data_IF_658884606367
#
_entry.id   IF_658884606367
#
_cell.length_a   1.000
_cell.length_b   1.000
_cell.length_c   1.000
_cell.angle_alpha   90.00
_cell.angle_beta   90.00
_cell.angle_gamma   90.00
#
_symmetry.space_group_name_H-M   'P 1'
#
loop_
_entity.id
_entity.type
_entity.pdbx_description
1 polymer ?
#
# COMPACT_ATOMS: atom_id res chain seq x y z
N UNK A 1 -2.74 19.55 -33.72
CA UNK A 1 -1.54 18.89 -32.85
C UNK A 1 -1.78 17.50 -32.32
N UNK A 2 -1.35 16.47 -32.61
CA UNK A 2 -1.59 14.86 -32.02
C UNK A 2 -0.58 14.41 -30.61
N UNK A 3 -0.81 14.89 -29.84
CA UNK A 3 -0.15 15.18 -28.58
C UNK A 3 -0.28 13.73 -28.09
N UNK A 4 -0.63 12.48 -28.81
CA UNK A 4 -0.73 11.29 -28.25
C UNK A 4 1.10 10.36 -28.41
N UNK A 5 2.12 11.10 -29.17
CA UNK A 5 3.35 10.64 -28.98
C UNK A 5 3.79 10.92 -27.71
N UNK A 6 3.64 12.35 -27.35
CA UNK A 6 4.38 13.16 -26.18
C UNK A 6 4.10 12.92 -25.27
N UNK A 7 2.60 12.29 -24.59
CA UNK A 7 2.18 11.39 -23.75
C UNK A 7 2.70 10.14 -23.48
N UNK A 8 2.70 9.63 -24.26
CA UNK A 8 3.26 7.71 -24.73
C UNK A 8 4.65 8.19 -24.40
N UNK A 9 5.57 8.70 -24.84
CA UNK A 9 7.20 9.05 -24.09
C UNK A 9 6.99 9.72 -22.77
N UNK A 10 6.36 10.24 -21.75
CA UNK A 10 6.69 10.54 -21.22
C UNK A 10 5.98 9.52 -19.78
N UNK A 11 4.90 8.38 -20.51
CA UNK A 11 4.41 7.68 -19.81
C UNK A 11 5.69 6.68 -19.89
N UNK A 12 6.01 6.24 -21.07
CA UNK A 12 7.38 5.41 -21.12
C UNK A 12 8.37 5.40 -20.07
N UNK A 13 8.97 7.19 -20.08
CA UNK A 13 9.57 7.67 -19.04
C UNK A 13 9.28 6.99 -17.71
N UNK A 14 8.44 7.08 -17.13
CA UNK A 14 7.67 7.06 -16.17
C UNK A 14 7.75 5.39 -15.87
N UNK A 15 7.57 4.60 -16.52
CA UNK A 15 7.11 3.35 -16.88
C UNK A 15 8.43 2.66 -16.34
N UNK A 16 9.40 3.23 -17.35
CA UNK A 16 10.94 2.70 -17.33
C UNK A 16 11.84 3.11 -15.94
N UNK A 17 11.56 4.26 -15.41
CA UNK A 17 12.62 4.31 -14.70
C UNK A 17 11.68 4.51 -13.04
N UNK A 18 10.46 4.15 -13.25
CA UNK A 18 10.15 4.24 -11.61
C UNK A 18 9.18 3.27 -11.12
N UNK A 19 8.45 2.55 -12.13
CA UNK A 19 7.88 1.06 -12.69
C UNK A 19 8.46 0.05 -12.85
N UNK A 20 9.48 -0.12 -13.35
CA UNK A 20 10.53 -1.44 -13.34
C UNK A 20 10.42 -2.20 -12.23
N UNK A 21 10.04 -2.03 -11.06
CA UNK A 21 9.08 -3.01 -10.18
C UNK A 21 8.36 -3.84 -10.28
N UNK A 22 7.30 -3.37 -11.20
CA UNK A 22 6.59 -4.26 -11.30
C UNK A 22 6.77 -5.31 -12.42
N UNK A 23 7.92 -5.03 -13.15
CA UNK A 23 8.13 -6.13 -13.86
C UNK A 23 9.55 -7.44 -13.58
N UNK A 24 9.97 -6.78 -11.86
CA UNK A 24 10.79 -7.67 -11.07
C UNK A 24 9.92 -8.84 -11.05
N UNK A 25 10.92 -10.51 -11.04
CA UNK A 25 10.54 -11.56 -10.57
C UNK A 25 10.79 -10.97 -8.65
N UNK A 26 9.46 -10.70 -8.10
CA UNK A 26 9.10 -11.13 -6.63
C UNK A 26 10.38 -12.17 -5.92
N UNK A 27 10.66 -11.76 -5.26
CA UNK A 27 11.35 -13.11 -4.34
C UNK A 27 9.98 -13.69 -3.14
N UNK A 28 10.47 -15.08 -3.37
CA UNK A 28 9.65 -15.85 -2.51
C UNK A 28 9.82 -15.83 -0.71
N UNK A 29 9.06 -15.01 0.01
CA UNK A 29 9.85 -14.65 1.14
C UNK A 29 9.85 -15.87 1.90
N UNK A 30 10.63 -16.58 2.80
CA UNK A 30 11.01 -17.43 3.54
C UNK A 30 10.57 -16.77 4.91
N UNK A 31 9.49 -17.25 5.83
CA UNK A 31 9.36 -16.74 7.00
C UNK A 31 10.15 -17.19 8.18
N UNK A 32 11.15 -16.60 9.06
CA UNK A 32 11.52 -17.08 10.29
C UNK A 32 10.59 -16.03 11.24
N UNK A 33 9.53 -16.27 11.75
CA UNK A 33 8.75 -16.20 12.99
C UNK A 33 9.69 -16.01 14.08
N UNK A 34 9.41 -14.68 14.29
CA UNK A 34 10.39 -14.19 15.86
C UNK A 34 8.88 -13.80 16.52
N UNK A 35 9.41 -14.34 18.28
CA UNK A 35 8.08 -14.56 18.86
C UNK A 35 7.00 -13.36 19.62
N UNK A 36 5.68 -14.16 19.64
CA UNK A 36 4.51 -13.32 20.38
C UNK A 36 4.67 -12.39 20.77
N UNK A 37 4.18 -11.09 20.06
CA UNK A 37 3.86 -10.09 20.23
C UNK A 37 2.25 -9.98 19.78
N UNK A 38 1.61 -9.26 20.64
CA UNK A 38 0.12 -9.74 20.67
C UNK A 38 -0.26 -8.67 19.73
N UNK A 39 -1.45 -9.05 18.87
CA UNK A 39 -1.77 -8.40 17.90
C UNK A 39 -2.66 -7.17 18.11
N UNK A 40 -2.43 -5.98 17.67
CA UNK A 40 -3.38 -4.84 17.61
C UNK A 40 -4.28 -4.31 16.27
N UNK A 41 -4.86 -3.72 16.77
CA UNK A 41 -5.93 -2.92 15.96
C UNK A 41 -5.00 -1.24 15.47
N UNK A 42 -5.10 -0.95 14.38
CA UNK A 42 -4.69 0.21 14.23
C UNK A 42 -6.07 1.41 14.86
N UNK A 43 -5.53 2.34 15.14
CA UNK A 43 -6.61 3.46 15.52
C UNK A 43 -7.53 3.88 14.07
N UNK A 44 -8.33 4.26 14.47
CA UNK A 44 -9.59 4.61 13.59
C UNK A 44 -9.39 3.76 12.07
N UNK A 45 -9.51 2.69 11.98
CA UNK A 45 -9.74 1.93 11.01
C UNK A 45 -10.73 1.31 10.29
N UNK A 46 -11.87 2.12 10.89
CA UNK A 46 -13.43 1.75 10.21
C UNK A 46 -13.25 3.43 9.48
N UNK A 47 -12.42 4.03 10.00
CA UNK A 47 -12.61 5.89 9.32
C UNK A 47 -11.78 5.41 8.08
N UNK A 48 -10.45 5.13 8.04
CA UNK A 48 -9.58 4.23 6.91
C UNK A 48 -10.22 3.78 5.92
N UNK A 49 -11.10 2.71 6.43
CA UNK A 49 -11.85 2.04 5.44
C UNK A 49 -12.78 2.94 4.57
N UNK A 50 -13.74 3.47 5.22
CA UNK A 50 -14.78 4.47 4.30
C UNK A 50 -13.84 5.61 3.70
N UNK A 51 -12.67 6.19 3.64
CA UNK A 51 -11.77 7.09 3.16
C UNK A 51 -11.23 6.09 1.70
N UNK A 52 -10.71 5.13 2.17
CA UNK A 52 -10.30 4.42 0.76
C UNK A 52 -11.85 4.08 0.17
N UNK A 53 -12.41 3.53 0.23
CA UNK A 53 -13.10 3.02 -0.49
C UNK A 53 -14.40 4.34 -1.32
N UNK A 54 -14.56 5.42 -0.28
CA UNK A 54 -15.00 6.47 -0.92
C UNK A 54 -14.05 7.05 -2.29
N UNK A 55 -12.65 7.08 -2.09
CA UNK A 55 -11.66 7.54 -2.82
C UNK A 55 -11.35 6.57 -3.87
N UNK A 56 -11.09 5.25 -3.89
CA UNK A 56 -10.76 4.41 -4.79
C UNK A 56 -11.79 3.39 -5.09
N UNK A 57 -12.41 3.38 -4.46
CA UNK A 57 -13.82 2.06 -5.13
C UNK A 57 -13.71 0.66 -4.55
N UNK A 58 -14.15 -0.08 -4.05
CA UNK A 58 -13.87 -1.52 -3.69
C UNK A 58 -12.95 -2.27 -4.55
N UNK A 59 -12.84 -1.97 -5.70
CA UNK A 59 -12.28 -2.99 -6.69
C UNK A 59 -10.89 -2.44 -6.72
N UNK A 60 -10.06 -0.92 -6.61
CA UNK A 60 -9.01 -0.48 -6.62
C UNK A 60 -8.68 -1.08 -5.24
N UNK A 61 -9.38 -0.99 -4.28
CA UNK A 61 -8.54 -1.33 -2.40
C UNK A 61 -8.67 -3.08 -2.53
N UNK A 62 -9.22 -3.77 -3.27
CA UNK A 62 -9.49 -5.02 -3.56
C UNK A 62 -7.60 -5.37 -4.04
N UNK A 63 -8.02 -5.05 -5.02
CA UNK A 63 -6.78 -5.18 -6.15
C UNK A 63 -5.29 -4.95 -5.25
N UNK A 64 -5.18 -3.66 -4.95
CA UNK A 64 -3.99 -3.39 -4.10
C UNK A 64 -3.83 -4.63 -2.82
N UNK A 65 -4.58 -5.14 -1.88
CA UNK A 65 -4.52 -5.70 -0.83
C UNK A 65 -4.10 -7.22 -1.38
N UNK A 66 -4.85 -7.49 -2.58
CA UNK A 66 -4.88 -9.04 -2.65
C UNK A 66 -3.70 -9.24 -3.73
N UNK A 67 -3.15 -8.40 -4.74
CA UNK A 67 -2.00 -8.60 -5.81
C UNK A 67 -1.06 -7.98 -5.75
N UNK A 68 -0.79 -6.33 -4.67
CA UNK A 68 0.48 -5.51 -4.95
C UNK A 68 0.57 -6.11 -3.01
N UNK A 69 0.48 -5.92 -2.13
CA UNK A 69 0.35 -5.86 -0.68
C UNK A 69 1.32 -7.32 -0.26
N UNK A 70 0.36 -8.50 -0.50
CA UNK A 70 0.58 -9.84 -0.66
C UNK A 70 1.80 -10.29 -1.01
N UNK A 71 2.75 -9.67 -1.57
CA UNK A 71 4.25 -10.20 -2.22
C UNK A 71 5.10 -10.10 -0.92
N UNK A 72 4.44 -8.86 0.07
CA UNK A 72 5.38 -8.56 1.28
C UNK A 72 5.09 -9.09 2.52
N UNK A 73 5.77 -9.74 3.89
CA UNK A 73 5.22 -9.17 5.03
C UNK A 73 5.96 -8.16 5.44
N UNK A 74 4.83 -7.34 5.82
CA UNK A 74 5.43 -6.77 6.81
C UNK A 74 5.23 -6.27 8.36
N UNK A 75 6.46 -6.04 8.93
CA UNK A 75 6.91 -6.66 10.27
C UNK A 75 5.91 -5.61 11.20
N UNK A 76 4.98 -5.91 11.85
CA UNK A 76 4.06 -4.99 12.51
C UNK A 76 3.32 -5.97 14.06
N UNK A 77 2.86 -5.18 14.75
CA UNK A 77 1.97 -6.41 15.58
C UNK A 77 0.61 -5.55 15.34
N UNK A 78 -0.19 -5.47 13.93
CA UNK A 78 -1.16 -5.15 13.21
C UNK A 78 -1.75 -6.61 12.92
N UNK A 79 -2.98 -6.52 12.62
CA UNK A 79 -3.93 -7.37 11.50
C UNK A 79 -3.23 -7.44 10.00
N UNK A 80 -3.04 -7.94 9.16
CA UNK A 80 -2.22 -8.13 8.28
C UNK A 80 -2.99 -7.10 7.24
N UNK A 81 -4.87 -7.22 7.35
CA UNK A 81 -5.23 -6.51 6.43
C UNK A 81 -6.00 -5.38 6.95
N UNK A 82 -5.22 -4.77 8.05
CA UNK A 82 -4.90 -3.04 8.65
C UNK A 82 -3.71 -2.89 8.26
N UNK A 83 -2.78 -3.32 8.24
CA UNK A 83 -1.57 -2.60 7.72
C UNK A 83 -1.41 -2.63 6.18
N UNK A 84 -1.89 -3.04 5.47
CA UNK A 84 -2.45 -3.14 3.99
C UNK A 84 -3.06 -2.04 3.64
N UNK A 85 -4.92 -1.73 4.83
CA UNK A 85 -5.62 -0.55 4.67
C UNK A 85 -4.87 0.78 4.72
N UNK A 86 -3.62 0.87 6.00
CA UNK A 86 -3.28 1.78 6.78
C UNK A 86 -1.78 1.93 4.87
N UNK A 87 -1.47 1.26 5.22
CA UNK A 87 -0.16 1.61 3.94
C UNK A 87 -0.89 2.27 2.67
N UNK A 88 -1.96 2.03 1.72
CA UNK A 88 -2.51 2.40 1.04
C UNK A 88 -3.07 3.68 1.31
N UNK A 89 -3.77 3.91 2.57
CA UNK A 89 -4.46 5.24 3.16
C UNK A 89 -3.36 5.99 3.37
N UNK A 90 -1.97 5.82 3.45
CA UNK A 90 -0.95 6.77 3.72
C UNK A 90 -0.59 7.18 2.36
N UNK A 91 -0.26 6.34 1.51
CA UNK A 91 0.29 6.67 0.22
C UNK A 91 -1.20 7.77 -0.61
N UNK A 92 -1.87 7.67 -0.05
CA UNK A 92 -3.50 8.05 -1.24
C UNK A 92 -3.98 9.58 -0.19
N UNK A 93 -3.63 9.71 1.07
CA UNK A 93 -3.82 10.68 1.70
C UNK A 93 -2.54 11.97 2.01
N UNK A 94 -1.27 11.63 1.32
CA UNK A 94 -0.46 11.99 1.11
C UNK A 94 0.24 12.75 2.76
N UNK A 95 -0.14 11.97 3.72
CA UNK A 95 0.07 12.02 5.30
C UNK A 95 1.58 12.27 5.18
N UNK A 96 2.07 13.21 5.75
CA UNK A 96 3.69 12.63 6.28
C UNK A 96 3.99 11.63 7.10
N UNK A 97 5.42 11.27 7.31
CA UNK A 97 5.20 10.32 7.70
C UNK A 97 5.31 10.08 9.01
N UNK A 98 5.60 11.69 9.44
CA UNK A 98 5.51 12.46 10.79
C UNK A 98 4.29 12.17 11.73
N UNK A 99 2.80 11.95 10.90
CA UNK A 99 1.80 12.58 11.15
C UNK A 99 1.12 10.98 11.67
N UNK A 100 1.68 9.76 10.84
CA UNK A 100 1.09 8.67 10.93
C UNK A 100 0.99 8.04 12.32
N UNK A 101 1.91 8.92 13.65
CA UNK A 101 1.74 8.41 14.72
C UNK A 101 0.77 8.22 15.84
N UNK A 102 -0.25 9.25 15.08
CA UNK A 102 -1.72 9.65 15.67
C UNK A 102 -2.58 7.97 15.26
N UNK A 103 -2.14 7.61 14.54
CA UNK A 103 -3.04 6.15 13.87
C UNK A 103 -2.55 5.10 14.59
N UNK A 104 -1.14 4.87 15.04
CA UNK A 104 -1.09 3.92 15.91
C UNK A 104 -1.24 3.47 17.39
N UNK A 105 -1.31 2.66 17.97
CA UNK A 105 -1.99 2.52 19.48
C UNK A 105 -0.60 2.80 20.48
N UNK A 106 -0.49 3.76 21.44
CA UNK A 106 0.09 4.11 22.44
C UNK A 106 0.17 3.03 23.15
#
# INVERSE_FOLDING_TARGET
MDYTPLITDEVNFIIANYWMFLELNWPIINNKFKHRTEIKHVKYIDKIKDILLKKLGYTAVFFFLMVLYTNKEYPAPYFEIEKGLFLLYHLVSGIAGSDIEKYLPQ
#
